data_IF_586451086341
#
_entry.id   IF_586451086341
#
_cell.length_a   1.000
_cell.length_b   1.000
_cell.length_c   1.000
_cell.angle_alpha   90.00
_cell.angle_beta   90.00
_cell.angle_gamma   90.00
#
_symmetry.space_group_name_H-M   'P 1'
#
loop_
_entity.id
_entity.type
_entity.pdbx_description
1 polymer ?
#
# COMPACT_ATOMS: atom_id res chain seq x y z
N UNK A 1 44.52 22.52 42.66
CA UNK A 1 43.82 21.66 42.42
C UNK A 1 42.47 21.83 43.40
N UNK A 2 41.42 21.70 42.57
CA UNK A 2 39.80 22.67 43.26
C UNK A 2 39.29 22.25 44.59
N UNK A 3 39.17 23.05 45.09
CA UNK A 3 38.25 23.10 45.94
C UNK A 3 36.90 23.45 46.36
N UNK A 4 36.48 22.17 47.42
CA UNK A 4 35.01 22.49 47.34
C UNK A 4 34.10 23.23 48.11
N UNK A 5 33.51 24.21 47.65
CA UNK A 5 32.58 25.02 48.08
C UNK A 5 31.30 24.87 48.98
N UNK A 6 31.34 25.83 49.71
CA UNK A 6 30.20 25.49 50.94
C UNK A 6 29.26 27.06 50.53
N UNK A 7 28.69 27.45 51.72
CA UNK A 7 27.18 27.07 52.46
C UNK A 7 26.17 28.26 51.83
N UNK A 8 25.28 28.40 53.03
CA UNK A 8 24.57 28.90 53.64
C UNK A 8 23.36 29.85 52.09
N UNK A 9 22.01 29.82 53.00
CA UNK A 9 21.11 30.64 53.72
C UNK A 9 20.29 31.86 52.69
N UNK A 10 18.98 32.44 52.52
CA UNK A 10 18.90 32.42 54.11
C UNK A 10 17.05 33.37 53.09
N UNK A 11 15.95 33.40 53.92
CA UNK A 11 14.57 34.19 53.52
C UNK A 11 15.42 35.60 52.99
N UNK A 12 13.71 36.02 52.23
CA UNK A 12 13.32 37.50 52.67
C UNK A 12 12.42 37.41 51.58
N UNK A 13 11.53 38.48 52.03
CA UNK A 13 10.05 38.90 51.23
C UNK A 13 10.28 39.92 50.49
N UNK A 14 9.49 40.44 50.23
CA UNK A 14 8.89 41.64 49.70
C UNK A 14 9.09 42.01 48.20
N UNK A 15 7.90 42.32 47.20
CA UNK A 15 7.46 43.98 46.77
C UNK A 15 8.40 44.47 45.21
N UNK A 16 7.16 44.54 44.79
CA UNK A 16 7.03 45.20 43.17
C UNK A 16 6.20 44.40 42.43
N UNK A 17 4.97 44.31 42.23
CA UNK A 17 4.08 45.98 41.45
C UNK A 17 4.28 45.57 39.72
N UNK A 18 3.15 45.76 39.10
CA UNK A 18 1.91 46.12 39.19
C UNK A 18 1.36 46.19 38.00
N UNK A 19 -0.28 45.66 38.14
CA UNK A 19 -1.24 45.61 37.04
C UNK A 19 -1.05 45.51 35.42
N UNK A 20 -1.83 44.36 34.72
CA UNK A 20 -3.04 44.88 34.68
C UNK A 20 -3.62 43.19 33.37
N UNK A 21 -4.47 42.76 33.60
CA UNK A 21 -6.22 43.19 33.55
C UNK A 21 -7.20 42.07 33.22
N UNK A 22 -7.89 41.57 34.25
CA UNK A 22 -9.51 41.45 34.37
C UNK A 22 -10.31 42.23 33.89
N UNK A 23 -11.55 41.57 33.29
CA UNK A 23 -12.29 40.14 33.72
C UNK A 23 -13.56 40.24 32.95
N UNK A 24 -13.74 38.64 32.60
CA UNK A 24 -14.87 37.98 32.85
C UNK A 24 -15.73 37.79 32.13
N UNK A 25 -16.19 36.56 31.96
CA UNK A 25 -17.61 35.89 31.36
C UNK A 25 -18.49 36.36 31.79
N UNK A 26 -19.73 36.74 30.93
CA UNK A 26 -21.23 36.65 31.30
C UNK A 26 -22.05 37.34 30.01
N UNK A 27 -22.82 35.60 29.59
CA UNK A 27 -24.25 35.94 28.95
C UNK A 27 -25.40 36.75 29.40
N UNK A 28 -26.25 37.26 29.33
CA UNK A 28 -27.72 36.67 28.93
C UNK A 28 -28.03 37.44 27.31
N UNK A 29 -29.21 35.93 26.60
CA UNK A 29 -30.09 36.75 25.75
C UNK A 29 -31.50 37.54 26.02
N UNK A 30 -32.46 37.53 25.38
CA UNK A 30 -32.28 37.51 23.76
C UNK A 30 -33.18 38.69 22.96
N UNK A 31 -33.52 38.38 22.08
CA UNK A 31 -34.62 39.20 21.70
C UNK A 31 -34.91 38.82 19.45
N UNK A 32 -35.64 38.62 19.14
CA UNK A 32 -36.52 38.24 17.92
C UNK A 32 -36.50 39.91 17.26
N UNK A 33 -36.32 39.73 15.85
CA UNK A 33 -37.09 40.45 14.87
C UNK A 33 -36.52 39.57 13.11
N UNK A 34 -37.18 39.10 12.64
CA UNK A 34 -37.40 38.37 11.23
C UNK A 34 -36.90 39.56 10.11
N UNK A 35 -36.78 39.25 8.79
CA UNK A 35 -36.63 39.48 8.11
C UNK A 35 -36.18 38.53 6.58
N UNK A 36 -36.82 38.38 6.05
CA UNK A 36 -37.43 37.07 4.37
C UNK A 36 -36.44 38.02 3.52
N UNK A 37 -35.65 36.21 3.09
CA UNK A 37 -35.41 36.14 1.65
C UNK A 37 -35.55 34.98 1.08
N UNK A 38 -35.87 35.05 0.21
CA UNK A 38 -36.72 33.17 -0.80
C UNK A 38 -35.31 32.92 -1.62
N UNK A 39 -35.05 31.82 -1.60
CA UNK A 39 -34.10 31.21 -2.45
C UNK A 39 -34.10 29.91 -2.47
N UNK A 40 -34.94 28.77 -3.38
CA UNK A 40 -34.81 27.07 -3.53
C UNK A 40 -33.83 26.47 -3.53
N UNK A 41 -33.26 26.20 -2.30
CA UNK A 41 -32.46 25.13 -2.00
C UNK A 41 -33.12 23.45 -1.48
N UNK A 42 -32.60 22.68 -1.77
CA UNK A 42 -32.93 21.33 -1.61
C UNK A 42 -33.12 21.34 -0.26
N UNK A 43 -33.93 21.00 0.20
CA UNK A 43 -35.19 20.42 1.70
C UNK A 43 -34.05 19.60 2.53
N UNK A 44 -33.32 20.13 3.52
CA UNK A 44 -32.06 19.81 4.39
C UNK A 44 -32.98 19.67 5.17
N UNK A 45 -34.00 18.39 5.92
CA UNK A 45 -34.37 18.37 7.08
C UNK A 45 -33.68 18.67 8.11
N UNK A 46 -33.41 19.30 9.01
CA UNK A 46 -33.01 19.73 10.44
C UNK A 46 -33.45 18.85 11.47
N UNK A 47 -33.18 18.05 12.16
CA UNK A 47 -33.44 17.04 12.89
C UNK A 47 -32.67 15.54 12.76
N UNK A 48 -31.37 15.47 13.28
CA UNK A 48 -30.83 14.18 13.17
C UNK A 48 -30.35 14.13 14.98
N UNK A 49 -30.69 13.23 16.03
CA UNK A 49 -29.90 12.83 16.72
C UNK A 49 -28.68 12.12 15.96
N UNK A 50 -27.35 11.79 16.34
CA UNK A 50 -26.11 11.67 16.16
C UNK A 50 -26.23 9.97 15.94
N UNK A 51 -27.49 9.22 15.91
CA UNK A 51 -27.58 7.87 16.20
C UNK A 51 -28.29 7.66 14.44
N UNK A 52 -27.56 6.42 13.87
CA UNK A 52 -28.49 5.76 13.32
C UNK A 52 -28.00 5.62 11.47
N UNK A 53 -26.87 5.45 11.05
CA UNK A 53 -26.10 5.18 10.27
C UNK A 53 -25.77 3.66 10.24
N UNK A 54 -27.03 3.05 10.77
CA UNK A 54 -27.22 1.40 11.25
C UNK A 54 -26.74 0.62 10.25
N UNK A 55 -25.78 -0.11 9.80
CA UNK A 55 -26.28 -0.79 8.50
C UNK A 55 -25.60 -1.81 8.80
N UNK A 56 -26.20 -3.03 8.08
CA UNK A 56 -25.86 -4.63 8.59
C UNK A 56 -24.24 -5.17 8.09
N UNK A 57 -23.79 -4.28 7.09
CA UNK A 57 -22.42 -4.08 6.44
C UNK A 57 -21.29 -3.52 7.56
N UNK A 58 -20.41 -4.47 7.98
CA UNK A 58 -19.45 -3.78 8.47
C UNK A 58 -18.08 -3.57 7.54
N UNK A 59 -17.48 -2.17 7.52
CA UNK A 59 -16.32 -2.04 6.62
C UNK A 59 -15.02 -2.02 7.54
N UNK A 60 -14.25 -3.12 7.13
CA UNK A 60 -12.76 -3.37 8.41
C UNK A 60 -11.57 -2.56 7.07
N UNK A 61 -10.96 -2.14 8.04
CA UNK A 61 -9.51 -1.82 7.11
C UNK A 61 -8.48 -1.81 8.38
N UNK A 62 -7.55 -1.13 7.82
CA UNK A 62 -5.78 -1.89 8.73
C UNK A 62 -5.14 -3.26 9.15
N UNK A 63 -5.78 -4.41 7.51
CA UNK A 63 -5.80 -5.44 7.74
C UNK A 63 -4.35 -5.87 7.46
N UNK A 64 -4.00 -6.93 7.72
CA UNK A 64 -2.33 -7.37 7.05
C UNK A 64 -2.86 -7.76 5.88
N UNK A 65 -1.79 -7.00 4.98
CA UNK A 65 -2.07 -7.51 3.58
C UNK A 65 -1.28 -8.41 3.07
N UNK A 66 -0.16 -9.04 3.72
CA UNK A 66 0.53 -10.26 3.46
C UNK A 66 0.15 -11.76 3.55
N UNK A 67 -1.20 -11.56 4.46
CA UNK A 67 -2.00 -12.77 4.44
C UNK A 67 -2.76 -13.09 3.22
N UNK A 68 -3.29 -14.48 2.69
CA UNK A 68 -3.72 -14.74 1.82
C UNK A 68 -5.57 -14.25 2.20
N UNK A 69 -6.19 -13.89 0.81
CA UNK A 69 -7.81 -13.78 1.05
C UNK A 69 -8.72 -14.40 2.27
N UNK A 70 -7.82 -16.00 1.71
CA UNK A 70 -9.06 -16.97 2.07
C UNK A 70 -9.35 -17.41 3.37
N UNK A 71 -7.95 -17.04 3.94
CA UNK A 71 -7.31 -17.46 5.41
C UNK A 71 -7.82 -15.99 5.91
N UNK A 72 -7.75 -14.90 5.30
CA UNK A 72 -8.47 -13.68 6.27
C UNK A 72 -10.05 -13.79 6.42
N UNK A 73 -10.74 -14.38 5.41
CA UNK A 73 -11.90 -14.76 5.22
C UNK A 73 -12.44 -15.73 6.61
N UNK A 74 -11.13 -16.83 6.54
CA UNK A 74 -12.08 -17.85 7.49
C UNK A 74 -11.75 -17.06 9.31
N UNK A 75 -10.73 -16.21 9.45
CA UNK A 75 -10.70 -15.08 10.34
C UNK A 75 -11.31 -14.61 10.57
N UNK A 76 -11.37 -13.38 9.95
CA UNK A 76 -12.82 -13.09 10.13
C UNK A 76 -14.43 -13.34 10.37
N UNK A 77 -14.60 -14.44 9.44
CA UNK A 77 -15.57 -15.36 9.73
C UNK A 77 -15.62 -15.48 11.15
N UNK A 78 -14.46 -17.10 11.98
CA UNK A 78 -14.32 -17.45 13.50
C UNK A 78 -14.64 -15.90 14.44
N UNK A 79 -14.10 -14.79 14.36
CA UNK A 79 -14.28 -13.87 14.85
C UNK A 79 -15.55 -12.98 14.95
N UNK A 80 -15.89 -12.95 14.11
CA UNK A 80 -17.23 -12.40 14.31
C UNK A 80 -18.71 -13.29 14.19
N UNK A 81 -18.32 -14.20 14.21
CA UNK A 81 -19.12 -15.44 14.90
C UNK A 81 -20.10 -15.45 16.02
N UNK A 82 -19.08 -14.68 16.99
CA UNK A 82 -19.66 -14.83 18.22
C UNK A 82 -20.75 -14.00 18.68
N UNK A 83 -20.44 -12.94 17.62
CA UNK A 83 -21.61 -11.86 18.06
C UNK A 83 -23.09 -12.18 16.96
N UNK A 84 -22.81 -13.06 16.31
CA UNK A 84 -24.06 -13.41 15.17
C UNK A 84 -23.70 -14.00 14.11
N UNK A 85 -25.27 -14.48 13.60
CA UNK A 85 -24.97 -15.06 12.18
C UNK A 85 -24.45 -14.25 11.16
N UNK A 86 -23.03 -14.76 10.62
CA UNK A 86 -22.38 -13.94 9.37
C UNK A 86 -22.89 -14.44 7.81
N UNK A 87 -23.30 -13.36 7.34
CA UNK A 87 -24.22 -14.22 6.34
C UNK A 87 -23.04 -14.14 5.20
N UNK A 88 -22.40 -12.80 4.44
CA UNK A 88 -21.26 -13.07 4.01
C UNK A 88 -19.59 -12.07 4.61
N UNK A 89 -18.32 -12.78 4.08
CA UNK A 89 -17.05 -11.58 4.03
C UNK A 89 -16.59 -11.60 3.26
N UNK A 90 -16.38 -10.47 2.75
CA UNK A 90 -16.01 -9.68 1.05
C UNK A 90 -14.26 -9.37 1.52
N UNK A 91 -13.34 -10.00 0.92
CA UNK A 91 -12.02 -9.15 0.99
C UNK A 91 -11.02 -9.78 -0.39
N UNK A 92 -10.49 -8.68 -0.45
CA UNK A 92 -9.83 -8.60 -2.28
C UNK A 92 -8.34 -8.29 -1.93
N UNK A 93 -7.15 -8.55 -2.73
CA UNK A 93 -5.97 -8.81 -2.83
C UNK A 93 -5.82 -7.23 -3.93
N UNK A 94 -6.88 -7.00 -4.25
CA UNK A 94 -6.33 -6.03 -5.37
C UNK A 94 -5.81 -4.74 -4.57
N UNK A 95 -5.20 -3.89 -5.52
CA UNK A 95 -4.56 -2.87 -4.98
C UNK A 95 -5.05 -1.70 -4.21
N UNK A 96 -6.64 -1.36 -4.75
CA UNK A 96 -7.90 -0.87 -3.73
C UNK A 96 -8.25 -1.35 -2.74
N UNK A 97 -8.18 -2.31 -3.03
CA UNK A 97 -9.25 -3.08 -1.74
C UNK A 97 -8.39 -3.82 -0.68
N UNK A 98 -7.08 -4.27 -1.19
CA UNK A 98 -6.27 -4.64 0.18
C UNK A 98 -5.87 -4.38 1.31
N UNK A 99 -6.07 -4.91 2.54
CA UNK A 99 -6.15 -4.55 4.35
C UNK A 99 -7.49 -4.46 4.18
N UNK A 100 -8.61 -4.38 3.23
CA UNK A 100 -10.05 -4.38 3.77
C UNK A 100 -10.89 -5.36 3.95
N UNK A 101 -11.61 -5.22 4.26
CA UNK A 101 -12.75 -6.43 4.44
C UNK A 101 -14.13 -5.61 4.42
N UNK A 102 -15.05 -6.48 4.21
CA UNK A 102 -16.24 -6.22 4.04
C UNK A 102 -16.98 -7.67 4.68
N UNK A 103 -17.52 -7.21 6.39
CA UNK A 103 -18.74 -8.28 6.69
C UNK A 103 -20.11 -8.02 6.92
N UNK A 104 -20.65 -8.87 6.47
CA UNK A 104 -22.43 -8.54 6.67
C UNK A 104 -23.08 -9.75 7.32
N UNK A 105 -23.91 -8.89 8.77
CA UNK A 105 -24.33 -9.59 9.55
C UNK A 105 -26.10 -9.25 8.73
N UNK A 106 -26.73 -10.61 9.27
CA UNK A 106 -28.32 -10.54 9.32
C UNK A 106 -29.38 -9.27 10.20
N UNK A 107 -29.17 -8.89 10.92
CA UNK A 107 -29.03 -8.13 12.09
C UNK A 107 -27.96 -6.54 12.21
N UNK A 108 -28.75 -5.61 12.39
CA UNK A 108 -27.98 -4.28 12.28
C UNK A 108 -27.64 -4.00 13.89
N UNK A 109 -28.45 -4.75 14.78
CA UNK A 109 -28.15 -4.48 16.07
C UNK A 109 -26.80 -5.60 16.55
N UNK A 110 -26.69 -6.17 16.26
CA UNK A 110 -25.73 -7.23 16.06
C UNK A 110 -24.31 -6.61 15.44
N UNK A 111 -24.39 -5.96 14.49
CA UNK A 111 -23.05 -5.11 13.66
C UNK A 111 -22.89 -3.95 14.28
N UNK A 112 -23.67 -3.22 15.31
CA UNK A 112 -23.37 -2.31 16.03
C UNK A 112 -22.61 -3.04 17.68
N UNK A 113 -23.29 -3.88 17.99
CA UNK A 113 -22.68 -4.69 18.85
C UNK A 113 -21.11 -5.22 18.68
N UNK A 114 -20.72 -5.63 17.44
CA UNK A 114 -19.64 -6.24 17.24
C UNK A 114 -18.75 -5.02 16.75
N UNK A 115 -19.22 -4.06 16.56
CA UNK A 115 -18.19 -2.83 15.84
C UNK A 115 -17.68 -2.01 17.57
N UNK A 116 -18.61 -2.15 18.29
CA UNK A 116 -18.23 -1.56 19.80
C UNK A 116 -17.02 -2.31 20.43
N UNK A 117 -17.56 -3.50 20.38
CA UNK A 117 -16.18 -4.20 20.95
C UNK A 117 -15.33 -5.02 20.84
N UNK A 118 -15.36 -5.01 18.67
CA UNK A 118 -14.01 -5.74 18.32
C UNK A 118 -13.15 -4.45 17.66
N UNK A 119 -13.24 -2.99 17.80
CA UNK A 119 -13.01 -1.91 17.55
C UNK A 119 -11.70 -1.88 17.72
N UNK A 120 -10.50 -1.76 17.67
CA UNK A 120 -8.66 -1.59 17.27
C UNK A 120 -8.50 -3.07 18.10
N UNK A 121 -9.34 -4.27 18.14
CA UNK A 121 -9.25 -5.77 18.23
C UNK A 121 -7.53 -6.04 17.15
N UNK A 122 -6.30 -6.50 17.95
CA UNK A 122 -5.26 -6.80 17.02
C UNK A 122 -5.32 -8.13 16.27
N UNK A 123 -5.11 -8.03 15.02
CA UNK A 123 -5.52 -8.92 14.32
C UNK A 123 -4.13 -8.92 13.59
N UNK A 124 -3.50 -10.41 13.66
CA UNK A 124 -2.10 -10.94 13.10
C UNK A 124 -1.53 -9.36 13.08
N UNK A 125 -1.18 -9.01 14.12
CA UNK A 125 -0.32 -8.12 14.69
C UNK A 125 -0.57 -6.50 14.25
N UNK A 126 -1.54 -6.34 13.96
CA UNK A 126 -2.25 -5.17 13.42
C UNK A 126 -3.90 -4.53 14.08
N UNK A 127 -3.65 -3.72 14.89
CA UNK A 127 -5.23 -3.31 15.43
C UNK A 127 -6.03 -3.29 14.20
N UNK A 128 -7.32 -3.68 14.04
CA UNK A 128 -8.48 -3.37 13.25
C UNK A 128 -8.88 -2.20 13.21
N UNK A 129 -9.66 -1.39 12.07
CA UNK A 129 -10.41 -0.61 12.17
C UNK A 129 -11.88 -0.68 11.15
N UNK A 130 -12.99 -0.30 12.45
CA UNK A 130 -14.24 -1.02 12.09
C UNK A 130 -14.97 0.20 11.46
N UNK A 131 -15.78 0.79 10.67
CA UNK A 131 -16.77 1.36 10.85
C UNK A 131 -18.18 0.85 9.72
N UNK A 132 -19.13 1.55 9.74
CA UNK A 132 -20.26 0.96 9.08
C UNK A 132 -19.72 1.08 7.20
N UNK A 133 -20.56 -0.05 6.97
CA UNK A 133 -20.17 0.26 5.16
C UNK A 133 -21.41 1.50 4.48
N UNK A 134 -21.25 2.28 3.68
CA UNK A 134 -21.42 3.21 3.13
C UNK A 134 -23.08 2.68 1.99
N UNK A 135 -22.99 1.67 1.86
CA UNK A 135 -23.87 0.91 0.75
C UNK A 135 -24.18 -0.73 1.49
N UNK A 136 -25.06 -1.29 1.48
CA UNK A 136 -25.94 -2.54 1.73
C UNK A 136 -24.90 -3.31 0.99
N UNK A 137 -24.69 -4.55 1.66
CA UNK A 137 -24.06 -5.80 0.68
C UNK A 137 -25.28 -6.59 -0.04
N UNK A 138 -24.81 -7.16 -1.26
CA UNK A 138 -25.57 -8.00 -1.99
C UNK A 138 -26.56 -9.07 -1.27
N UNK A 139 -25.68 -9.66 -0.48
CA UNK A 139 -26.48 -10.92 0.35
C UNK A 139 -27.27 -10.28 1.63
N UNK A 140 -26.87 -9.02 1.91
CA UNK A 140 -28.11 -8.32 2.70
C UNK A 140 -29.51 -8.58 2.03
N UNK A 141 -29.06 -7.75 1.13
CA UNK A 141 -30.11 -7.27 -0.30
C UNK A 141 -30.76 -8.62 -0.29
N UNK A 142 -30.27 -9.87 -0.98
CA UNK A 142 -30.90 -10.91 -1.30
C UNK A 142 -31.73 -11.39 -0.40
N UNK A 143 -31.43 -11.28 1.50
CA UNK A 143 -32.27 -11.86 2.05
C UNK A 143 -33.46 -11.07 2.58
N UNK A 144 -33.42 -9.63 2.45
CA UNK A 144 -33.85 -8.72 3.53
C UNK A 144 -35.12 -8.75 1.92
N UNK A 145 -34.76 -8.28 1.28
CA UNK A 145 -35.53 -7.96 -0.13
C UNK A 145 -35.55 -8.67 -1.20
N UNK A 146 -35.57 -9.89 -1.75
CA UNK A 146 -35.82 -10.98 -2.43
C UNK A 146 -35.91 -10.54 -4.35
N UNK A 147 -36.99 -9.30 -4.25
CA UNK A 147 -37.66 -9.14 -5.63
C UNK A 147 -36.75 -7.95 -5.84
N UNK A 148 -35.97 -7.31 -5.39
CA UNK A 148 -35.42 -5.81 -5.90
C UNK A 148 -33.68 -6.55 -5.93
N UNK A 149 -33.18 -7.42 -5.33
CA UNK A 149 -31.87 -7.86 -5.71
C UNK A 149 -31.06 -7.76 -7.21
N UNK A 150 -31.94 -8.21 -7.99
CA UNK A 150 -31.50 -8.13 -9.87
C UNK A 150 -31.00 -7.03 -10.11
N UNK A 151 -32.25 -6.19 -9.53
CA UNK A 151 -32.32 -3.92 -9.51
C UNK A 151 -30.81 -3.84 -8.92
N UNK A 152 -30.71 -3.97 -7.78
CA UNK A 152 -29.30 -3.47 -7.04
C UNK A 152 -27.97 -3.87 -7.85
N UNK A 153 -28.39 -5.23 -7.99
CA UNK A 153 -27.09 -6.14 -8.39
C UNK A 153 -26.77 -5.45 -9.86
N UNK A 154 -27.74 -4.98 -10.92
CA UNK A 154 -27.37 -4.27 -12.17
C UNK A 154 -27.17 -2.78 -12.03
N UNK A 155 -27.48 -1.66 -10.90
CA UNK A 155 -26.94 -1.02 -10.83
C UNK A 155 -25.62 -1.10 -10.20
N UNK A 156 -25.38 -1.65 -9.70
CA UNK A 156 -24.38 -1.69 -9.00
C UNK A 156 -23.25 -2.11 -9.92
N UNK A 157 -23.41 -3.34 -10.84
CA UNK A 157 -22.41 -3.60 -12.24
C UNK A 157 -22.29 -2.23 -13.11
N UNK A 158 -23.34 -1.69 -13.06
CA UNK A 158 -23.59 -0.55 -14.10
C UNK A 158 -22.61 0.64 -13.72
N UNK A 159 -22.47 0.77 -12.12
CA UNK A 159 -21.90 1.63 -11.47
C UNK A 159 -20.10 1.40 -11.53
N UNK A 160 -20.08 0.16 -11.08
CA UNK A 160 -18.90 -0.51 -11.27
C UNK A 160 -18.06 -0.40 -12.83
N UNK A 161 -19.12 -0.61 -13.92
CA UNK A 161 -18.41 -0.20 -15.08
C UNK A 161 -18.32 0.92 -15.42
N UNK A 162 -19.15 2.02 -14.90
CA UNK A 162 -18.88 3.63 -15.50
C UNK A 162 -17.81 3.79 -15.03
N UNK A 163 -17.38 3.47 -13.20
CA UNK A 163 -16.82 4.11 -12.84
C UNK A 163 -14.78 2.98 -13.25
N UNK A 164 -15.29 2.51 -13.84
CA UNK A 164 -13.68 1.41 -14.24
C UNK A 164 -13.73 2.57 -15.56
N UNK A 165 -14.14 3.18 -16.31
CA UNK A 165 -14.19 3.93 -17.65
C UNK A 165 -13.62 5.54 -16.77
N UNK A 166 -14.17 6.05 -16.24
CA UNK A 166 -13.99 7.38 -16.04
C UNK A 166 -12.63 7.00 -14.62
N UNK A 167 -11.84 6.42 -14.08
CA UNK A 167 -11.14 6.16 -13.79
C UNK A 167 -9.67 6.80 -14.46
N UNK A 168 -9.05 7.93 -14.06
CA UNK A 168 -7.95 8.94 -15.26
C UNK A 168 -6.80 8.18 -15.12
N UNK A 169 -6.28 7.28 -15.17
CA UNK A 169 -5.33 5.87 -14.79
C UNK A 169 -6.07 5.15 -16.37
N UNK A 170 -6.66 4.75 -16.20
CA UNK A 170 -7.10 4.14 -17.33
C UNK A 170 -7.53 5.13 -18.83
N UNK A 171 -8.12 6.12 -18.61
CA UNK A 171 -8.43 7.14 -19.40
C UNK A 171 -7.26 7.64 -20.35
N UNK A 172 -5.85 7.72 -19.33
CA UNK A 172 -4.91 8.05 -19.96
C UNK A 172 -4.05 7.32 -20.68
N UNK A 173 -4.07 5.39 -20.04
CA UNK A 173 -3.73 4.55 -21.38
C UNK A 173 -5.01 4.27 -22.43
N UNK A 174 -5.97 4.51 -22.14
CA UNK A 174 -7.04 4.35 -23.73
C UNK A 174 -6.47 5.80 -24.67
N UNK A 175 -6.29 6.88 -24.37
CA UNK A 175 -6.33 8.03 -24.77
C UNK A 175 -4.27 8.11 -25.42
N UNK A 176 -3.80 7.04 -24.83
CA UNK A 176 -2.54 6.82 -25.08
C UNK A 176 -2.36 5.56 -26.57
N UNK A 177 -3.26 4.42 -26.29
CA UNK A 177 -3.74 3.82 -27.35
C UNK A 177 -4.48 4.22 -28.51
N UNK A 178 -5.62 5.30 -28.40
CA UNK A 178 -6.37 5.68 -29.44
C UNK A 178 -5.33 6.96 -30.27
N UNK A 179 -4.72 7.70 -29.51
CA UNK A 179 -3.40 8.30 -30.31
C UNK A 179 -2.21 7.45 -31.24
N UNK A 180 -2.04 6.20 -30.55
CA UNK A 180 -1.43 5.81 -31.44
C UNK A 180 -1.80 5.10 -32.75
N UNK A 181 -3.21 4.90 -32.84
CA UNK A 181 -4.24 4.14 -33.92
C UNK A 181 -4.50 4.68 -34.36
N UNK A 182 -4.92 6.38 -34.31
CA UNK A 182 -4.82 7.46 -36.03
C UNK A 182 -3.64 8.17 -36.40
N UNK A 183 -2.37 7.53 -35.46
CA UNK A 183 -1.02 8.15 -36.11
C UNK A 183 -0.62 7.10 -37.28
N UNK A 184 -1.25 6.20 -37.55
CA UNK A 184 -1.46 5.06 -38.94
C UNK A 184 -0.05 4.22 -38.63
N UNK A 185 0.29 3.93 -37.31
CA UNK A 185 1.16 2.89 -36.96
C UNK A 185 0.84 1.50 -37.09
N UNK A 186 0.63 1.33 -38.05
CA UNK A 186 0.52 -0.57 -38.61
C UNK A 186 0.85 -1.24 -36.91
N UNK A 187 0.47 -2.21 -36.27
CA UNK A 187 0.14 -3.09 -35.67
C UNK A 187 1.54 -3.92 -35.26
N UNK A 188 2.67 -2.47 -34.69
CA UNK A 188 3.73 -3.85 -34.62
C UNK A 188 3.96 -4.59 -32.90
N UNK A 189 4.14 -6.05 -33.02
CA UNK A 189 4.06 -7.18 -32.36
C UNK A 189 4.21 -6.13 -30.68
N UNK A 190 3.54 -6.18 -30.34
CA UNK A 190 3.49 -6.62 -28.60
C UNK A 190 4.95 -6.00 -28.07
N UNK A 191 5.36 -4.60 -28.07
CA UNK A 191 6.07 -4.05 -26.98
C UNK A 191 6.24 -4.95 -26.14
N UNK A 192 7.09 -5.90 -25.92
CA UNK A 192 8.09 -6.21 -24.78
C UNK A 192 8.39 -5.02 -23.75
N UNK A 193 7.52 -4.79 -22.39
CA UNK A 193 8.09 -3.98 -21.68
C UNK A 193 9.19 -2.87 -22.07
N UNK A 194 9.44 -1.67 -22.33
CA UNK A 194 10.97 -1.24 -21.82
C UNK A 194 11.75 -2.12 -21.04
N UNK A 195 12.32 -2.81 -21.01
CA UNK A 195 13.05 -3.16 -19.73
C UNK A 195 13.66 -2.12 -18.92
N UNK A 196 13.02 -1.62 -17.94
CA UNK A 196 13.03 -0.26 -17.50
C UNK A 196 14.58 -0.76 -16.48
N UNK A 197 15.65 -0.62 -17.35
CA UNK A 197 17.31 0.03 -17.03
C UNK A 197 17.06 0.79 -16.02
N UNK A 198 16.43 0.28 -15.03
CA UNK A 198 17.34 0.89 -13.39
C UNK A 198 18.76 1.08 -14.36
N UNK A 199 19.46 1.83 -13.93
CA UNK A 199 20.66 2.16 -14.40
C UNK A 199 21.53 1.24 -13.69
N UNK A 200 22.16 0.04 -13.95
CA UNK A 200 23.03 -1.08 -13.05
C UNK A 200 23.68 -0.60 -12.26
N UNK A 201 23.97 0.42 -12.07
CA UNK A 201 24.67 1.30 -10.98
C UNK A 201 23.62 1.36 -9.66
N UNK A 202 22.22 1.22 -9.82
CA UNK A 202 21.31 1.12 -8.60
C UNK A 202 20.79 -0.56 -8.28
N UNK A 203 21.49 -1.25 -8.80
CA UNK A 203 20.92 -2.82 -8.59
C UNK A 203 21.59 -2.70 -6.81
N UNK A 204 20.36 -3.33 -6.18
CA UNK A 204 20.78 -3.81 -4.39
C UNK A 204 22.09 -4.88 -4.45
N UNK A 205 23.08 -4.71 -3.59
CA UNK A 205 23.97 -5.59 -3.17
C UNK A 205 23.46 -6.99 -3.51
N UNK A 206 24.04 -7.84 -4.35
CA UNK A 206 23.32 -9.67 -4.81
C UNK A 206 24.94 -10.42 -4.56
N UNK A 207 25.06 -11.56 -3.86
CA UNK A 207 26.18 -12.40 -3.92
C UNK A 207 25.99 -12.74 -5.26
N UNK A 208 25.16 -12.71 -6.33
CA UNK A 208 24.86 -13.17 -7.65
C UNK A 208 25.61 -11.91 -8.45
N UNK A 209 27.09 -12.09 -9.24
CA UNK A 209 26.95 -11.07 -10.55
C UNK A 209 26.72 -11.80 -11.64
N UNK A 210 26.24 -11.14 -12.49
CA UNK A 210 25.61 -11.15 -13.61
C UNK A 210 26.59 -10.36 -14.80
N UNK A 211 27.27 -11.20 -15.86
CA UNK A 211 28.19 -10.78 -16.99
C UNK A 211 27.95 -10.41 -17.94
N UNK A 212 27.68 -9.60 -18.78
CA UNK A 212 27.35 -9.22 -20.23
C UNK A 212 28.05 -9.10 -20.91
N UNK A 213 27.98 -9.04 -22.49
CA UNK A 213 29.70 -8.75 -23.34
C UNK A 213 30.36 -9.57 -23.43
N UNK A 214 30.04 -10.64 -22.59
CA UNK A 214 31.49 -12.12 -23.32
C UNK A 214 32.08 -12.35 -24.16
N UNK A 215 32.87 -12.49 -24.81
CA UNK A 215 33.28 -12.80 -26.03
C UNK A 215 32.95 -14.34 -26.42
N UNK A 216 32.52 -15.18 -27.54
CA UNK A 216 32.42 -16.25 -27.82
C UNK A 216 33.47 -17.76 -27.26
N UNK A 217 34.57 -16.93 -27.58
CA UNK A 217 36.24 -17.12 -27.13
C UNK A 217 36.24 -18.10 -25.89
N UNK A 218 35.65 -17.31 -24.76
CA UNK A 218 35.81 -16.99 -23.35
C UNK A 218 34.96 -18.38 -22.83
N UNK A 219 35.56 -19.72 -22.20
CA UNK A 219 35.36 -20.66 -21.75
C UNK A 219 35.19 -20.23 -20.39
N UNK A 220 34.49 -21.21 -19.66
CA UNK A 220 34.14 -21.06 -17.76
C UNK A 220 35.30 -21.89 -17.39
N UNK A 221 36.72 -22.19 -17.97
CA UNK A 221 37.90 -22.27 -16.68
C UNK A 221 38.75 -20.52 -16.61
N UNK A 222 37.97 -20.01 -17.88
CA UNK A 222 39.12 -18.35 -17.96
C UNK A 222 38.26 -17.63 -16.83
N UNK A 223 36.75 -17.80 -16.98
CA UNK A 223 36.58 -17.21 -15.68
C UNK A 223 36.20 -17.85 -14.47
N UNK A 224 36.58 -18.70 -14.09
CA UNK A 224 36.77 -19.59 -12.77
C UNK A 224 38.34 -18.61 -12.72
N UNK A 225 38.60 -18.93 -13.14
CA UNK A 225 40.72 -18.06 -12.67
C UNK A 225 40.62 -16.43 -12.44
N UNK A 226 39.89 -16.13 -13.70
CA UNK A 226 39.63 -14.23 -13.12
C UNK A 226 38.97 -14.01 -11.75
N UNK A 227 38.05 -14.72 -11.36
CA UNK A 227 37.21 -14.52 -10.23
C UNK A 227 37.72 -15.61 -8.99
N UNK A 228 38.30 -16.54 -9.27
CA UNK A 228 39.12 -17.04 -7.94
C UNK A 228 40.35 -16.37 -7.60
N UNK A 229 40.62 -15.22 -8.00
CA UNK A 229 41.52 -14.10 -7.13
C UNK A 229 40.92 -13.41 -6.25
N UNK A 230 39.50 -13.38 -5.78
CA UNK A 230 38.50 -13.37 -4.76
C UNK A 230 38.60 -14.02 -4.29
N UNK A 231 38.38 -13.97 -2.86
CA UNK A 231 37.59 -15.18 -2.43
C UNK A 231 36.23 -14.79 -2.02
N UNK A 232 35.88 -16.42 -1.43
CA UNK A 232 34.87 -17.12 -1.38
C UNK A 232 33.80 -17.04 -3.05
N UNK A 233 34.39 -17.36 -3.89
CA UNK A 233 33.69 -17.81 -5.37
C UNK A 233 33.22 -19.19 -4.90
N UNK A 234 32.01 -18.94 -5.14
CA UNK A 234 30.92 -20.48 -4.93
C UNK A 234 31.03 -21.08 -6.19
N UNK A 235 30.11 -20.26 -7.65
CA UNK A 235 30.26 -21.30 -8.80
C UNK A 235 30.28 -20.50 -9.96
N UNK A 236 30.77 -20.36 -11.09
CA UNK A 236 30.69 -19.85 -12.27
C UNK A 236 29.84 -20.97 -12.87
N UNK A 237 28.80 -20.21 -13.49
CA UNK A 237 27.52 -20.97 -14.33
C UNK A 237 27.59 -20.27 -16.06
N UNK A 238 27.93 -20.72 -16.85
CA UNK A 238 28.16 -20.22 -18.47
C UNK A 238 26.47 -20.93 -18.62
N UNK A 239 25.64 -19.89 -19.63
CA UNK A 239 24.19 -20.32 -20.55
C UNK A 239 24.60 -20.73 -21.70
N UNK A 240 24.09 -22.18 -22.09
CA UNK A 240 25.00 -22.52 -23.46
C UNK A 240 24.31 -21.88 -24.48
N UNK A 241 22.85 -21.65 -23.91
CA UNK A 241 21.64 -20.56 -24.55
C UNK A 241 22.20 -18.98 -25.31
N UNK A 242 23.28 -19.07 -23.97
CA UNK A 242 23.52 -17.52 -24.67
C UNK A 242 25.25 -17.05 -24.47
N UNK A 243 26.26 -17.27 -25.07
CA UNK A 243 27.30 -17.10 -24.55
C UNK A 243 28.38 -15.91 -24.44
N UNK A 244 26.79 -15.05 -24.54
CA UNK A 244 27.25 -13.51 -24.44
C UNK A 244 27.01 -13.21 -22.64
N UNK A 245 26.76 -13.87 -21.92
CA UNK A 245 25.96 -13.74 -20.46
C UNK A 245 26.85 -15.26 -19.79
N UNK A 246 27.51 -14.61 -18.66
CA UNK A 246 27.53 -15.77 -17.45
C UNK A 246 26.78 -14.86 -16.05
N UNK A 247 26.89 -15.89 -15.60
CA UNK A 247 26.54 -16.06 -13.83
C UNK A 247 27.35 -16.23 -12.94
N UNK A 248 28.40 -15.43 -11.83
CA UNK A 248 28.85 -15.88 -10.87
C UNK A 248 28.69 -15.90 -9.66
N UNK A 249 28.20 -16.82 -8.77
CA UNK A 249 27.94 -16.79 -7.23
C UNK A 249 29.11 -16.77 -6.25
N UNK A 250 29.44 -15.86 -5.72
CA UNK A 250 30.07 -15.60 -4.88
C UNK A 250 29.22 -16.22 -3.30
N UNK A 251 29.79 -16.43 -2.18
CA UNK A 251 29.01 -16.80 -0.82
C UNK A 251 29.04 -15.30 -0.45
N UNK A 252 29.33 -14.73 -0.28
CA UNK A 252 29.39 -12.47 0.04
C UNK A 252 28.97 -11.76 -0.79
N UNK A 253 28.24 -10.90 -0.41
CA UNK A 253 28.06 -10.05 -1.36
C UNK A 253 29.17 -8.70 -0.93
N UNK A 254 29.41 -8.88 0.24
CA UNK A 254 31.04 -7.76 -0.14
C UNK A 254 32.28 -7.93 -1.08
N UNK A 255 32.75 -9.17 -1.03
CA UNK A 255 33.27 -10.09 -1.67
C UNK A 255 32.80 -9.78 -3.74
N UNK A 256 31.51 -10.33 -3.93
CA UNK A 256 30.79 -9.91 -4.86
C UNK A 256 31.04 -8.76 -5.66
N UNK A 257 30.61 -7.45 -4.49
CA UNK A 257 31.14 -6.13 -4.52
C UNK A 257 32.18 -5.57 -5.39
N UNK A 258 33.46 -6.10 -4.34
CA UNK A 258 34.89 -5.96 -4.58
C UNK A 258 35.19 -6.70 -6.09
N UNK A 259 34.67 -8.17 -6.73
CA UNK A 259 34.55 -8.26 -7.83
C UNK A 259 34.26 -7.71 -8.37
N UNK A 260 33.39 -6.78 -8.39
CA UNK A 260 32.48 -6.18 -9.65
C UNK A 260 33.05 -5.08 -10.18
N UNK A 261 33.50 -4.39 -8.63
CA UNK A 261 33.96 -3.09 -8.94
C UNK A 261 35.63 -3.23 -9.81
N UNK A 262 36.27 -4.20 -9.51
CA UNK A 262 37.44 -4.63 -10.01
C UNK A 262 37.57 -4.91 -11.28
N UNK A 263 36.58 -5.76 -11.71
CA UNK A 263 36.48 -6.49 -13.30
C UNK A 263 36.19 -5.88 -14.05
N UNK A 264 34.97 -4.72 -13.71
CA UNK A 264 34.26 -3.81 -14.31
C UNK A 264 35.02 -3.24 -15.39
N UNK A 265 34.20 -3.32 -16.48
CA UNK A 265 34.78 -2.74 -17.87
C UNK A 265 36.20 -3.60 -18.66
N UNK A 266 36.26 -4.80 -17.43
CA UNK A 266 37.99 -5.99 -18.27
C UNK A 266 37.96 -5.85 -19.85
N UNK A 267 39.07 -6.36 -20.00
CA UNK A 267 39.48 -6.55 -21.46
C UNK A 267 39.77 -7.89 -21.18
N UNK A 268 38.98 -9.15 -21.64
CA UNK A 268 39.42 -10.22 -21.63
C UNK A 268 40.03 -10.37 -22.65
N UNK A 269 40.03 -10.23 -24.15
CA UNK A 269 40.21 -10.21 -25.19
C UNK A 269 41.20 -8.89 -25.74
N UNK A 270 41.36 -7.99 -25.23
CA UNK A 270 41.59 -6.65 -25.80
C UNK A 270 40.64 -6.18 -26.71
N UNK A 271 39.56 -6.59 -27.28
CA UNK A 271 38.90 -5.90 -28.57
C UNK A 271 37.53 -5.51 -26.97
N UNK A 272 36.92 -6.49 -26.51
CA UNK A 272 35.46 -6.51 -25.68
C UNK A 272 35.21 -6.28 -24.16
N UNK A 273 35.11 -5.43 -23.72
CA UNK A 273 34.91 -4.86 -22.68
C UNK A 273 33.70 -5.68 -21.47
N UNK A 274 34.21 -6.47 -21.02
CA UNK A 274 32.71 -7.40 -20.32
C UNK A 274 32.09 -6.31 -18.67
N UNK A 275 30.98 -6.22 -18.71
CA UNK A 275 30.22 -5.57 -18.07
C UNK A 275 29.67 -6.69 -16.85
N UNK A 276 29.88 -6.22 -16.16
CA UNK A 276 29.77 -6.88 -14.44
C UNK A 276 28.82 -6.13 -13.60
N UNK A 277 27.71 -6.58 -13.96
CA UNK A 277 26.50 -5.70 -12.89
C UNK A 277 26.04 -6.63 -11.60
N UNK A 278 25.47 -6.53 -10.66
CA UNK A 278 24.83 -7.34 -9.77
C UNK A 278 23.60 -8.09 -10.06
N UNK A 279 23.09 -9.45 -10.07
CA UNK A 279 22.13 -10.03 -10.63
C UNK A 279 20.90 -9.96 -9.84
N UNK A 280 19.96 -9.42 -11.04
CA UNK A 280 18.25 -8.96 -10.19
C UNK A 280 17.71 -10.30 -9.52
N UNK A 281 17.28 -9.50 -8.63
CA UNK A 281 16.60 -10.54 -7.58
C UNK A 281 15.27 -10.64 -7.74
#
# INVERSE_FOLDING_TARGET
MAEVQAPTTSEDNAMQGVVTAAPTLAQPAPVLAAATVEGVGPVVAEGATPDEYSCETLYIQNLNEKIKPDVMKASLRGLFKTYGEVLDVVAHKNLRMRGQAFVSFENPDVAKKAMKEVQRFPLYSKPMQISFARSRSDAVVQKKDPNNFDDHKTKRQEHKKATRYTNPLKAKFRAKRLAAEIDGGAALPTAKRPAVQMPDEYLPPNKILFLQNLPESVTKDQLNALFSQYPNLYEVRLIPTKKDIAFVEFLDEGSAGVAKDALHNYKLDGENKIKITFARK
#
